data_IF_724873975563
#
_entry.id   IF_724873975563
#
_cell.length_a   1.000
_cell.length_b   1.000
_cell.length_c   1.000
_cell.angle_alpha   90.00
_cell.angle_beta   90.00
_cell.angle_gamma   90.00
#
_symmetry.space_group_name_H-M   'P 1'
#
loop_
_entity.id
_entity.type
_entity.pdbx_description
1 polymer ?
#
# COMPACT_ATOMS: atom_id res chain seq x y z
N UNK A 1 -19.20 -22.38 21.68
CA UNK A 1 -19.29 -21.65 20.98
C UNK A 1 -18.94 -19.83 21.05
N UNK A 2 -18.40 -19.65 21.75
CA UNK A 2 -18.27 -18.12 22.36
C UNK A 2 -16.94 -17.18 21.86
N UNK A 3 -16.42 -17.78 21.09
CA UNK A 3 -15.07 -17.35 21.03
C UNK A 3 -15.03 -15.81 19.46
N UNK A 4 -15.80 -16.29 18.54
CA UNK A 4 -15.97 -15.20 17.73
C UNK A 4 -16.74 -13.91 17.54
N UNK A 5 -17.42 -13.76 18.66
CA UNK A 5 -17.49 -12.55 19.09
C UNK A 5 -16.52 -11.36 19.56
N UNK A 6 -15.92 -12.37 19.97
CA UNK A 6 -14.04 -11.76 20.48
C UNK A 6 -13.10 -11.07 19.75
N UNK A 7 -13.24 -12.05 19.02
CA UNK A 7 -12.09 -11.59 17.72
C UNK A 7 -12.52 -10.95 16.67
N UNK A 8 -13.80 -10.75 16.57
CA UNK A 8 -14.47 -9.92 15.55
C UNK A 8 -14.16 -7.91 16.04
N UNK A 9 -14.71 -8.14 17.72
CA UNK A 9 -14.06 -6.89 17.98
C UNK A 9 -12.32 -6.17 17.75
N UNK A 10 -11.28 -7.39 18.38
CA UNK A 10 -10.68 -7.26 18.10
C UNK A 10 -9.85 -7.13 16.39
N UNK A 11 -10.63 -7.34 15.51
CA UNK A 11 -10.09 -7.41 14.41
C UNK A 11 -10.84 -5.89 14.20
N UNK A 12 -12.06 -5.28 14.81
CA UNK A 12 -12.12 -4.08 14.21
C UNK A 12 -11.54 -2.91 15.03
N UNK A 13 -11.12 -3.27 16.20
CA UNK A 13 -10.22 -2.36 16.87
C UNK A 13 -8.58 -1.86 15.75
N UNK A 14 -8.21 -3.10 15.56
CA UNK A 14 -7.62 -3.29 14.86
C UNK A 14 -7.10 -2.70 13.57
N UNK A 15 -8.61 -2.71 13.07
CA UNK A 15 -8.45 -2.29 11.71
C UNK A 15 -8.99 -0.43 11.61
N UNK A 16 -9.82 0.01 13.04
CA UNK A 16 -9.94 1.10 13.33
C UNK A 16 -8.58 1.97 13.39
N UNK A 17 -7.45 1.37 13.75
CA UNK A 17 -6.26 1.92 14.41
C UNK A 17 -4.99 1.91 13.04
N UNK A 18 -5.69 0.95 12.17
CA UNK A 18 -4.62 0.90 10.87
C UNK A 18 -5.95 2.01 10.00
N UNK A 19 -6.47 2.14 10.25
CA UNK A 19 -7.20 3.21 9.01
C UNK A 19 -7.01 4.84 9.20
N UNK A 20 -6.34 4.84 10.75
CA UNK A 20 -6.16 6.45 10.98
C UNK A 20 -4.99 6.63 10.54
N UNK A 21 -3.95 5.31 10.81
CA UNK A 21 -2.59 5.47 10.26
C UNK A 21 -2.49 5.66 8.42
N UNK A 22 -3.21 5.06 8.22
CA UNK A 22 -3.71 4.68 6.37
C UNK A 22 -3.76 6.51 6.08
N UNK A 23 -4.98 6.76 6.77
CA UNK A 23 -5.50 8.02 6.53
C UNK A 23 -4.52 9.73 6.36
N UNK A 24 -3.85 9.30 7.38
CA UNK A 24 -2.42 10.40 7.46
C UNK A 24 -1.58 9.94 6.43
N UNK A 25 -0.97 8.78 6.48
CA UNK A 25 -0.22 8.37 5.74
C UNK A 25 -0.63 8.42 3.65
N UNK A 26 -2.20 8.96 3.55
CA UNK A 26 -2.52 8.88 2.47
C UNK A 26 -2.27 10.82 1.98
N UNK A 27 -2.42 11.72 2.77
CA UNK A 27 -1.81 13.06 2.68
C UNK A 27 -0.92 12.93 1.44
N UNK A 28 0.58 12.71 2.10
CA UNK A 28 1.98 12.65 1.17
C UNK A 28 1.45 11.80 0.14
N UNK A 29 0.71 10.89 -0.49
CA UNK A 29 0.63 10.20 -1.64
C UNK A 29 -0.27 11.11 -2.31
N UNK A 30 -1.11 11.42 -1.79
CA UNK A 30 -2.02 12.78 -2.88
C UNK A 30 -1.00 13.81 -3.48
N UNK A 31 -0.51 14.40 -2.11
CA UNK A 31 0.30 15.92 -2.66
C UNK A 31 1.51 15.08 -3.57
N UNK A 32 2.05 14.07 -3.69
CA UNK A 32 2.90 13.59 -4.90
C UNK A 32 2.32 13.38 -6.23
N UNK A 33 0.73 12.66 -6.04
CA UNK A 33 0.36 12.66 -7.11
C UNK A 33 -0.22 14.05 -7.81
N UNK A 34 -0.41 15.07 -6.87
CA UNK A 34 -0.70 16.08 -7.56
C UNK A 34 0.11 16.81 -8.74
N UNK A 35 1.24 16.64 -7.88
CA UNK A 35 3.05 17.25 -8.25
C UNK A 35 3.57 16.58 -9.43
N UNK A 36 2.93 15.35 -9.39
CA UNK A 36 3.69 14.64 -10.46
C UNK A 36 2.58 14.43 -11.70
N UNK A 37 1.44 14.43 -11.34
CA UNK A 37 0.68 14.71 -12.50
C UNK A 37 0.46 16.20 -13.14
N UNK A 38 1.06 17.47 -12.54
CA UNK A 38 1.48 18.56 -13.33
C UNK A 38 2.84 18.38 -14.40
N UNK A 39 4.12 18.12 -13.52
CA UNK A 39 5.07 17.72 -14.26
C UNK A 39 4.90 16.79 -15.12
N UNK A 40 4.56 15.50 -15.13
CA UNK A 40 3.94 14.88 -16.44
C UNK A 40 3.12 15.33 -17.59
N UNK A 41 2.79 16.26 -17.56
CA UNK A 41 1.46 16.66 -18.50
C UNK A 41 1.39 15.77 -19.57
N UNK A 42 1.30 14.32 -19.71
CA UNK A 42 1.19 13.41 -20.90
C UNK A 42 0.69 12.55 -20.85
N UNK A 43 -0.50 12.05 -21.43
CA UNK A 43 -1.29 10.80 -21.71
C UNK A 43 -0.24 9.44 -21.84
N UNK A 44 0.86 9.23 -22.38
CA UNK A 44 1.90 8.29 -22.68
C UNK A 44 2.97 8.18 -21.74
N UNK A 45 2.92 7.56 -20.57
CA UNK A 45 3.98 8.06 -19.67
C UNK A 45 4.81 6.41 -19.92
N UNK A 46 3.97 5.55 -19.74
CA UNK A 46 5.06 3.95 -20.14
C UNK A 46 4.20 3.17 -21.04
N UNK A 47 5.08 2.59 -22.05
CA UNK A 47 4.64 1.10 -22.64
C UNK A 47 4.31 0.14 -22.11
N UNK A 48 3.38 -0.96 -22.22
CA UNK A 48 2.96 -1.79 -21.68
C UNK A 48 3.41 -3.21 -23.05
N UNK A 49 4.34 -3.92 -23.26
CA UNK A 49 4.33 -4.59 -24.31
C UNK A 49 3.76 -5.76 -24.53
N UNK A 50 3.09 -6.19 -23.18
CA UNK A 50 1.99 -7.61 -23.71
C UNK A 50 1.13 -7.41 -23.86
N UNK A 51 0.22 -5.60 -23.76
CA UNK A 51 -0.84 -5.31 -24.36
C UNK A 51 -0.83 -4.35 -25.42
N UNK A 52 0.55 -3.99 -25.60
CA UNK A 52 0.58 -3.18 -26.97
C UNK A 52 -0.16 -1.94 -26.44
N UNK A 53 -0.12 -1.74 -25.34
CA UNK A 53 -0.84 -0.14 -25.02
C UNK A 53 0.04 0.57 -23.86
N UNK A 54 -0.66 1.77 -24.40
CA UNK A 54 0.30 3.05 -23.70
C UNK A 54 -0.37 3.19 -22.34
N UNK A 55 -0.06 3.45 -21.31
CA UNK A 55 -0.13 3.51 -20.40
C UNK A 55 -0.40 5.03 -19.49
N UNK A 56 -1.48 5.55 -19.40
CA UNK A 56 -1.16 6.95 -18.37
C UNK A 56 -0.69 6.91 -17.60
N UNK A 57 -0.49 8.22 -16.88
CA UNK A 57 0.14 8.78 -15.76
C UNK A 57 -0.38 7.63 -14.43
N UNK A 58 -1.88 8.18 -14.40
CA UNK A 58 -3.10 7.64 -13.14
C UNK A 58 -2.55 6.11 -12.95
N UNK A 59 -2.75 5.47 -14.44
CA UNK A 59 -2.85 3.76 -14.25
C UNK A 59 -1.24 3.21 -14.17
N UNK A 60 -0.27 3.87 -14.68
CA UNK A 60 0.95 3.60 -14.32
C UNK A 60 1.42 4.06 -12.57
N UNK A 61 1.29 5.50 -12.12
CA UNK A 61 0.91 5.71 -10.89
C UNK A 61 0.50 4.44 -9.66
N UNK A 62 -0.66 4.05 -9.98
CA UNK A 62 -0.99 3.32 -9.04
C UNK A 62 -0.47 1.92 -9.51
N UNK A 63 -0.17 1.66 -10.20
CA UNK A 63 0.59 -0.22 -10.76
C UNK A 63 1.78 0.24 -9.76
N UNK A 64 2.69 1.02 -10.05
CA UNK A 64 3.89 1.43 -8.97
C UNK A 64 3.72 1.44 -7.99
N UNK A 65 2.37 2.72 -6.93
CA UNK A 65 1.99 1.95 -6.00
C UNK A 65 2.15 0.58 -5.39
N UNK A 66 1.19 -0.30 -5.94
CA UNK A 66 0.91 -1.74 -5.51
C UNK A 66 2.30 -1.93 -5.65
N UNK A 67 3.12 -2.29 -6.18
CA UNK A 67 4.18 -2.97 -6.52
C UNK A 67 5.38 -2.85 -5.45
N UNK A 68 5.76 -1.68 -5.45
CA UNK A 68 6.17 -0.75 -3.92
C UNK A 68 5.89 -1.51 -3.07
N UNK A 69 4.48 -1.29 -3.09
CA UNK A 69 4.10 -1.67 -1.38
C UNK A 69 4.10 -3.73 -1.28
N UNK A 70 4.09 -4.38 -1.97
CA UNK A 70 4.77 -5.73 -1.97
C UNK A 70 6.21 -5.71 -1.64
N UNK A 71 6.86 -4.75 -2.20
CA UNK A 71 8.30 -4.84 -2.08
C UNK A 71 8.25 -4.36 -0.58
N UNK A 72 8.18 -3.58 -0.23
CA UNK A 72 8.28 -2.91 0.98
C UNK A 72 7.65 -4.22 2.13
N UNK A 73 6.66 -4.60 2.09
CA UNK A 73 6.32 -5.86 2.63
C UNK A 73 7.14 -6.96 3.00
N UNK A 74 7.68 -7.77 1.37
CA UNK A 74 8.82 -8.37 1.31
C UNK A 74 10.18 -8.44 2.48
N UNK A 75 10.48 -6.43 2.30
CA UNK A 75 11.98 -6.08 2.45
C UNK A 75 11.52 -5.76 4.44
N UNK A 76 10.50 -5.21 4.39
CA UNK A 76 10.82 -4.77 5.85
C UNK A 76 10.08 -5.31 6.72
N UNK A 77 9.54 -6.41 6.28
CA UNK A 77 9.37 -7.79 7.23
C UNK A 77 10.45 -7.73 8.45
N UNK A 78 9.73 -7.03 9.85
CA UNK A 78 11.20 -6.98 10.40
C UNK A 78 10.88 -8.87 10.81
N UNK A 79 12.43 -9.53 11.24
CA UNK A 79 12.62 -10.84 11.18
C UNK A 79 11.70 -10.98 12.64
N UNK A 80 10.65 -11.43 12.85
CA UNK A 80 10.62 -11.98 13.72
C UNK A 80 11.44 -13.25 14.10
N UNK A 81 12.51 -13.24 14.14
CA UNK A 81 13.72 -14.11 14.70
C UNK A 81 13.70 -14.32 15.96
N UNK A 82 13.05 -14.55 16.72
CA UNK A 82 13.19 -15.25 18.33
C UNK A 82 12.97 -14.31 19.36
N UNK A 83 12.07 -14.27 19.83
CA UNK A 83 11.25 -14.02 21.28
C UNK A 83 11.04 -15.70 21.72
N UNK A 84 11.39 -16.59 21.49
CA UNK A 84 11.16 -17.88 21.88
C UNK A 84 12.59 -18.33 22.40
N UNK A 85 13.16 -18.11 24.10
CA UNK A 85 14.04 -18.05 24.41
C UNK A 85 13.50 -17.38 25.71
N UNK A 86 13.44 -17.44 27.07
CA UNK A 86 13.42 -18.82 28.06
C UNK A 86 12.79 -18.86 28.93
N UNK A 87 12.32 -20.38 29.31
CA UNK A 87 11.69 -20.23 30.94
C UNK A 87 10.37 -19.55 31.49
#
# INVERSE_FOLDING_TARGET
>A
MRRKPYIEKLRYEIMRENFKVFAIMFVPVIALWSIFKDVVGTSKVAFFPLLNIWLDFNTWYIIAIFSMSFIFQRFLKPAQRGKRRKT
#
